data_IF_634440665661
#
_entry.id   IF_634440665661
#
_cell.length_a   1.000
_cell.length_b   1.000
_cell.length_c   1.000
_cell.angle_alpha   90.00
_cell.angle_beta   90.00
_cell.angle_gamma   90.00
#
_symmetry.space_group_name_H-M   'P 1'
#
loop_
_entity.id
_entity.type
_entity.pdbx_description
1 polymer ?
#
# COMPACT_ATOMS: atom_id res chain seq x y z
N UNK A 1 -14.59 17.04 -1.87
CA UNK A 1 -15.51 17.40 -1.72
C UNK A 1 -16.33 17.21 -2.57
N UNK A 2 -18.14 16.75 -2.71
CA UNK A 2 -18.76 16.31 -3.76
C UNK A 2 -19.14 16.89 -4.95
N UNK A 3 -18.77 17.68 -5.31
CA UNK A 3 -18.64 18.74 -6.26
C UNK A 3 -16.95 18.31 -7.74
N UNK A 4 -16.06 17.11 -7.31
CA UNK A 4 -15.21 16.93 -8.09
C UNK A 4 -15.96 15.87 -9.42
N UNK A 5 -15.82 16.28 -10.49
CA UNK A 5 -15.89 15.83 -11.31
C UNK A 5 -14.39 16.05 -12.44
N UNK A 6 -13.82 14.86 -13.17
CA UNK A 6 -13.12 14.64 -13.68
C UNK A 6 -13.23 14.51 -15.36
N UNK A 7 -14.33 14.76 -15.99
CA UNK A 7 -15.15 14.38 -17.05
C UNK A 7 -14.30 13.30 -17.86
N UNK A 8 -13.99 12.69 -17.21
CA UNK A 8 -13.52 11.37 -18.16
C UNK A 8 -12.09 11.10 -18.30
N UNK A 9 -11.81 12.00 -17.78
CA UNK A 9 -9.97 11.94 -17.73
C UNK A 9 -9.40 10.48 -16.96
N UNK A 10 -8.18 10.62 -18.43
CA UNK A 10 -7.60 9.26 -17.71
C UNK A 10 -6.97 9.38 -16.57
N UNK A 11 -6.63 8.27 -15.64
CA UNK A 11 -6.01 8.06 -14.19
C UNK A 11 -5.21 7.24 -14.93
N UNK A 12 -3.48 7.16 -15.18
CA UNK A 12 -2.37 6.59 -15.33
C UNK A 12 -1.82 6.06 -14.41
N UNK A 13 -1.59 4.63 -14.00
CA UNK A 13 -1.54 4.12 -12.78
C UNK A 13 -0.01 3.41 -12.90
N UNK A 14 1.00 3.01 -12.69
CA UNK A 14 2.13 2.24 -12.54
C UNK A 14 1.71 0.86 -11.51
N UNK A 15 1.92 -0.32 -12.00
CA UNK A 15 2.14 -1.15 -11.26
C UNK A 15 2.89 -1.86 -11.38
N UNK A 16 3.34 -3.00 -10.48
CA UNK A 16 4.19 -4.41 -11.39
C UNK A 16 2.99 -5.40 -11.44
N UNK A 17 3.35 -6.15 -12.77
CA UNK A 17 3.14 -6.65 -13.57
C UNK A 17 2.83 -8.46 -12.85
N UNK A 18 2.85 -7.73 -11.37
CA UNK A 18 2.05 -9.32 -10.26
C UNK A 18 1.33 -8.86 -9.42
N UNK A 19 0.22 -9.66 -9.04
CA UNK A 19 -0.62 -9.76 -7.80
C UNK A 19 -1.09 -8.53 -8.27
N UNK A 20 -1.48 -8.28 -9.57
CA UNK A 20 -2.36 -7.22 -10.09
C UNK A 20 -3.83 -7.19 -9.26
N UNK A 21 -4.23 -8.66 -8.84
CA UNK A 21 -5.83 -8.28 -8.74
C UNK A 21 -6.05 -7.36 -6.76
N UNK A 22 -5.01 -7.60 -6.26
CA UNK A 22 -4.61 -6.52 -5.13
C UNK A 22 -5.15 -5.08 -5.51
N UNK A 23 -5.15 -4.49 -6.53
CA UNK A 23 -5.46 -2.90 -6.87
C UNK A 23 -6.39 -3.17 -8.07
N UNK A 24 -6.65 -3.84 -8.73
CA UNK A 24 -7.74 -3.97 -9.78
C UNK A 24 -8.61 -4.57 -9.30
N UNK A 25 -8.53 -5.73 -8.56
CA UNK A 25 -9.79 -6.58 -8.26
C UNK A 25 -10.37 -7.18 -9.33
N UNK A 26 -11.28 -8.30 -9.12
CA UNK A 26 -11.73 -8.93 -10.58
C UNK A 26 -13.54 -9.06 -10.25
N UNK A 27 -13.95 -8.89 -11.21
CA UNK A 27 -15.73 -9.07 -11.77
C UNK A 27 -15.99 -10.43 -11.41
N UNK A 28 -16.73 -10.82 -9.96
CA UNK A 28 -17.43 -12.33 -9.87
C UNK A 28 -15.77 -13.33 -9.15
N UNK A 29 -14.83 -12.28 -8.81
CA UNK A 29 -13.83 -13.18 -7.85
C UNK A 29 -14.41 -13.43 -6.79
N UNK A 30 -13.48 -13.70 -6.21
CA UNK A 30 -13.12 -14.40 -4.45
C UNK A 30 -13.60 -12.80 -3.93
N UNK A 31 -14.45 -13.09 -2.57
CA UNK A 31 -15.01 -12.26 -1.50
C UNK A 31 -14.41 -10.57 -1.57
N UNK A 32 -13.08 -10.80 -1.42
CA UNK A 32 -12.22 -9.88 -1.46
C UNK A 32 -11.94 -9.24 -2.95
N UNK A 33 -11.61 -9.81 -3.84
CA UNK A 33 -11.13 -9.39 -5.07
C UNK A 33 -12.65 -8.36 -5.82
N UNK A 34 -13.43 -9.42 -5.21
CA UNK A 34 -14.68 -8.51 -5.94
C UNK A 34 -15.25 -7.58 -5.43
N UNK A 35 -14.95 -6.97 -3.81
CA UNK A 35 -14.86 -6.15 -3.04
C UNK A 35 -13.93 -4.60 -3.71
N UNK A 36 -12.59 -5.04 -3.91
CA UNK A 36 -11.72 -4.27 -4.64
C UNK A 36 -12.49 -4.00 -5.71
N UNK A 37 -12.52 -4.58 -6.71
CA UNK A 37 -13.53 -3.98 -7.97
C UNK A 37 -14.74 -3.36 -7.75
N UNK A 38 -15.74 -3.68 -6.77
CA UNK A 38 -16.24 -3.09 -6.64
C UNK A 38 -15.96 -1.24 -6.19
N UNK A 39 -15.18 -1.49 -5.30
CA UNK A 39 -15.03 -0.26 -4.62
C UNK A 39 -14.16 1.03 -5.46
N UNK A 40 -13.34 0.35 -6.38
CA UNK A 40 -12.80 0.89 -7.52
C UNK A 40 -13.82 1.91 -8.49
N UNK A 41 -14.86 0.75 -8.75
CA UNK A 41 -16.03 1.49 -9.40
C UNK A 41 -16.78 2.17 -9.14
N UNK A 42 -17.29 2.26 -7.92
CA UNK A 42 -17.42 2.93 -6.91
C UNK A 42 -17.04 5.10 -7.49
N UNK A 43 -15.68 4.38 -6.76
CA UNK A 43 -14.36 5.72 -7.17
C UNK A 43 -14.41 6.33 -9.12
N UNK A 44 -14.56 5.74 -9.33
CA UNK A 44 -14.17 5.66 -10.70
C UNK A 44 -15.68 6.67 -11.75
N UNK A 45 -16.65 5.71 -10.89
CA UNK A 45 -17.96 6.84 -11.70
C UNK A 45 -18.21 7.68 -10.82
N UNK A 46 -18.04 8.36 -9.16
CA UNK A 46 -18.28 9.52 -8.44
C UNK A 46 -17.63 10.21 -8.86
N UNK A 47 -16.01 10.25 -9.64
CA UNK A 47 -15.09 11.17 -9.77
C UNK A 47 -15.06 11.33 -11.64
N UNK A 48 -15.73 11.00 -12.17
CA UNK A 48 -16.02 10.55 -13.88
C UNK A 48 -14.50 10.17 -14.23
N UNK A 49 -13.74 9.40 -13.94
CA UNK A 49 -12.69 9.28 -14.05
C UNK A 49 -12.79 7.77 -14.99
N UNK A 50 -11.58 7.22 -15.77
CA UNK A 50 -10.67 5.80 -16.19
C UNK A 50 -9.50 5.64 -16.25
N UNK A 51 -9.48 4.71 -14.84
CA UNK A 51 -8.34 3.93 -14.75
C UNK A 51 -7.29 3.20 -15.82
N UNK A 52 -6.18 3.53 -16.22
CA UNK A 52 -4.90 2.61 -16.95
C UNK A 52 -3.97 2.47 -16.14
N UNK A 53 -4.21 1.19 -16.13
CA UNK A 53 -3.06 0.21 -15.19
C UNK A 53 -1.87 -0.03 -16.46
N UNK A 54 -0.65 0.55 -16.06
CA UNK A 54 0.34 0.39 -16.71
C UNK A 54 1.48 -0.51 -16.45
N UNK A 55 1.30 -1.92 -16.77
CA UNK A 55 2.36 -3.04 -16.03
C UNK A 55 3.46 -2.79 -16.31
N UNK A 56 4.85 -2.72 -15.99
CA UNK A 56 5.96 -2.42 -15.77
C UNK A 56 6.64 -4.01 -15.81
N UNK A 57 6.72 -4.34 -14.55
CA UNK A 57 7.98 -5.34 -14.60
C UNK A 57 7.28 -6.58 -13.39
N UNK A 58 7.48 -7.74 -13.61
CA UNK A 58 6.80 -8.91 -12.50
C UNK A 58 7.90 -8.85 -11.40
N UNK A 59 8.90 -8.31 -11.59
CA UNK A 59 10.02 -8.06 -10.51
C UNK A 59 10.05 -6.66 -9.66
N UNK A 60 10.03 -6.39 -8.30
CA UNK A 60 9.46 -5.48 -7.57
C UNK A 60 11.00 -4.26 -8.17
N UNK A 61 12.09 -4.67 -7.86
CA UNK A 61 13.48 -3.85 -8.23
C UNK A 61 13.19 -3.20 -9.68
N UNK A 62 13.02 -3.98 -10.36
CA UNK A 62 13.03 -3.78 -11.84
C UNK A 62 11.76 -2.85 -12.44
N UNK A 63 10.86 -2.76 -11.58
CA UNK A 63 9.72 -1.93 -11.75
C UNK A 63 9.93 -0.45 -11.28
N UNK A 64 10.56 -0.42 -9.82
CA UNK A 64 10.44 0.76 -9.01
C UNK A 64 11.96 1.31 -10.96
N UNK A 65 12.68 0.72 -10.39
CA UNK A 65 13.85 1.02 -11.34
C UNK A 65 13.43 2.13 -12.69
N UNK A 66 12.31 1.23 -13.38
CA UNK A 66 11.90 1.39 -14.87
C UNK A 66 10.72 2.83 -14.48
N UNK A 67 10.08 2.68 -13.76
CA UNK A 67 9.43 4.21 -13.23
C UNK A 67 9.91 5.11 -12.84
N UNK A 68 11.03 4.90 -12.27
CA UNK A 68 12.09 6.31 -11.77
C UNK A 68 12.55 6.60 -13.25
N UNK A 69 13.58 5.79 -13.87
CA UNK A 69 14.03 6.22 -14.79
C UNK A 69 12.80 6.90 -15.53
N UNK A 70 11.88 6.33 -16.03
CA UNK A 70 10.75 6.74 -17.42
C UNK A 70 10.76 8.11 -16.50
N UNK A 71 10.39 8.87 -15.32
CA UNK A 71 9.60 9.95 -14.65
C UNK A 71 11.32 10.66 -14.74
N UNK A 72 12.45 10.68 -14.34
CA UNK A 72 13.06 11.42 -14.24
C UNK A 72 13.70 11.25 -16.16
N UNK A 73 13.99 10.87 -16.83
CA UNK A 73 13.69 10.83 -18.42
C UNK A 73 12.30 11.66 -18.68
N UNK A 74 11.75 12.14 -18.35
CA UNK A 74 10.60 12.50 -18.43
C UNK A 74 10.20 12.01 -19.98
N UNK A 75 9.74 11.06 -19.94
CA UNK A 75 9.38 9.83 -20.85
C UNK A 75 7.96 9.43 -19.99
N UNK A 76 7.76 9.55 -18.95
CA UNK A 76 6.25 8.66 -17.71
C UNK A 76 5.39 9.55 -18.30
N UNK A 77 3.99 8.88 -17.94
CA UNK A 77 3.03 9.61 -18.37
C UNK A 77 1.98 8.86 -17.03
N UNK A 78 2.74 8.37 -16.15
CA UNK A 78 1.98 8.33 -14.67
C UNK A 78 1.70 8.98 -13.65
N UNK A 79 0.47 9.40 -13.44
CA UNK A 79 -0.02 10.20 -12.55
C UNK A 79 0.10 9.34 -10.68
N UNK A 80 -0.06 7.95 -11.09
CA UNK A 80 -0.03 7.49 -9.79
C UNK A 80 0.90 5.92 -10.10
N UNK A 81 2.01 5.63 -9.22
CA UNK A 81 2.77 5.11 -9.11
C UNK A 81 2.54 3.88 -7.79
N UNK A 82 2.21 2.75 -7.95
CA UNK A 82 1.92 1.83 -6.66
C UNK A 82 3.20 0.77 -6.88
N UNK A 83 4.16 0.98 -5.90
CA UNK A 83 5.47 0.48 -5.63
C UNK A 83 5.69 -0.45 -3.95
N UNK A 84 6.44 -1.30 -4.07
CA UNK A 84 7.02 -1.72 -2.96
C UNK A 84 7.31 -1.10 -2.28
N UNK A 85 7.25 -1.34 -0.87
CA UNK A 85 8.14 0.04 0.08
C UNK A 85 9.23 -0.21 0.36
N UNK A 86 10.07 -1.18 0.63
CA UNK A 86 11.36 -1.63 0.50
C UNK A 86 12.11 -0.90 -0.35
N UNK A 87 11.45 -1.31 -2.09
CA UNK A 87 12.44 -0.58 -3.00
C UNK A 87 11.98 0.97 -3.43
N UNK A 88 10.84 1.10 -3.27
CA UNK A 88 10.34 2.69 -3.51
C UNK A 88 11.25 3.58 -2.44
N UNK A 89 11.11 3.22 -1.40
CA UNK A 89 11.92 3.84 0.13
C UNK A 89 13.71 3.96 -0.32
N UNK A 90 14.08 3.69 -1.11
CA UNK A 90 15.26 3.46 -1.65
C UNK A 90 15.66 4.68 -2.82
N UNK A 91 14.48 5.06 -3.40
CA UNK A 91 14.57 5.54 -4.51
C UNK A 91 13.59 6.87 -4.08
N UNK A 92 13.73 6.96 -2.73
CA UNK A 92 12.54 8.80 -2.15
C UNK A 92 13.62 9.60 -2.53
N UNK A 93 14.71 9.71 -2.58
CA UNK A 93 15.18 10.50 -2.96
C UNK A 93 16.10 10.99 -4.11
N UNK A 94 15.99 10.33 -5.03
CA UNK A 94 16.48 10.58 -6.47
C UNK A 94 15.30 11.91 -7.24
N UNK A 95 14.58 11.79 -6.49
CA UNK A 95 13.80 12.86 -6.99
C UNK A 95 12.43 12.82 -8.22
N UNK A 96 12.00 11.92 -8.24
CA UNK A 96 11.43 10.80 -9.31
C UNK A 96 10.09 11.22 -8.29
N UNK A 97 9.50 11.00 -7.21
CA UNK A 97 8.01 11.41 -6.39
C UNK A 97 7.72 12.83 -5.61
N UNK A 98 6.65 13.13 -6.17
CA UNK A 98 6.07 13.93 -5.31
C UNK A 98 6.13 14.24 -3.66
N UNK A 99 6.52 15.71 -2.92
CA UNK A 99 5.94 15.72 -1.63
C UNK A 99 4.65 15.22 -1.61
N UNK A 100 3.68 14.52 -1.01
CA UNK A 100 2.70 14.41 -0.43
C UNK A 100 2.15 15.21 0.38
N UNK A 101 3.42 15.69 1.50
CA UNK A 101 2.87 16.73 2.17
C UNK A 101 2.40 18.56 1.71
N UNK A 102 3.46 18.44 0.29
CA UNK A 102 3.02 20.00 -0.17
C UNK A 102 1.47 19.88 -0.48
N UNK A 103 1.50 21.56 -0.07
CA UNK A 103 -0.33 21.90 -0.14
C UNK A 103 -0.91 21.54 -1.10
N UNK A 104 -0.86 21.59 -2.55
CA UNK A 104 -1.30 21.19 -3.87
C UNK A 104 -1.26 19.78 -3.97
N UNK A 105 -0.78 18.29 -3.16
CA UNK A 105 -0.83 17.22 -3.02
C UNK A 105 -2.02 16.66 -2.02
N UNK A 106 -1.83 17.60 -0.37
CA UNK A 106 -2.35 16.96 0.68
C UNK A 106 -3.72 17.63 0.47
N UNK A 107 -4.07 18.87 0.01
CA UNK A 107 -4.87 19.81 0.09
C UNK A 107 -6.43 18.55 0.38
N UNK A 108 -6.90 17.34 0.08
CA UNK A 108 -7.69 16.45 -0.33
C UNK A 108 -7.61 15.41 0.41
N UNK A 109 -6.18 14.89 1.51
CA UNK A 109 -5.90 13.41 1.43
C UNK A 109 -6.21 13.00 3.01
N UNK A 110 -6.38 14.63 4.41
CA UNK A 110 -6.94 14.40 5.47
C UNK A 110 -6.39 13.15 6.16
N UNK A 111 -4.82 13.35 6.27
CA UNK A 111 -3.89 12.36 6.34
C UNK A 111 -3.49 12.01 8.01
N UNK A 112 -4.95 12.68 8.77
CA UNK A 112 -5.28 12.56 9.97
C UNK A 112 -6.03 11.63 9.95
N UNK A 113 -6.77 10.97 9.43
CA UNK A 113 -8.05 9.73 9.02
C UNK A 113 -7.43 8.90 9.04
N UNK A 114 -7.96 7.46 10.26
CA UNK A 114 -8.09 6.27 10.03
C UNK A 114 -8.01 5.43 9.19
N UNK A 115 -8.21 5.76 8.44
CA UNK A 115 -7.76 5.01 6.75
C UNK A 115 -6.04 5.03 6.55
N UNK A 116 -6.00 5.80 7.02
CA UNK A 116 -4.27 5.89 6.44
C UNK A 116 -3.80 5.45 7.81
N UNK A 117 -3.02 4.68 7.68
CA UNK A 117 -1.77 3.38 8.62
C UNK A 117 -0.92 4.46 9.78
N UNK A 118 -1.31 5.11 10.96
CA UNK A 118 -0.77 6.57 11.35
C UNK A 118 0.70 5.57 11.53
N UNK A 119 1.23 4.97 12.24
CA UNK A 119 2.34 4.24 12.62
C UNK A 119 2.97 3.39 11.46
N UNK A 120 2.63 3.39 10.53
CA UNK A 120 3.29 2.93 9.29
C UNK A 120 3.67 4.00 8.35
N UNK A 121 2.67 5.02 8.01
CA UNK A 121 3.10 6.34 7.61
C UNK A 121 4.13 7.62 8.12
N UNK A 122 4.06 7.51 9.93
CA UNK A 122 5.20 7.76 10.28
C UNK A 122 6.65 7.21 10.20
N UNK A 123 7.02 5.87 10.01
CA UNK A 123 7.90 5.39 9.64
C UNK A 123 8.41 5.69 8.30
N UNK A 124 7.44 6.29 7.29
CA UNK A 124 7.98 6.78 5.63
C UNK A 124 7.96 8.01 5.63
N UNK A 125 7.86 8.84 6.89
CA UNK A 125 8.41 10.40 7.38
C UNK A 125 9.72 10.32 7.36
N UNK A 126 10.28 11.14 6.05
CA UNK A 126 11.79 11.79 5.93
C UNK A 126 12.14 12.86 6.73
N UNK A 127 11.10 13.71 6.99
CA UNK A 127 11.24 14.86 8.28
C UNK A 127 9.63 15.05 8.30
N UNK A 128 9.58 16.00 9.38
CA UNK A 128 8.68 17.02 9.74
C UNK A 128 7.33 17.10 8.61
N UNK A 129 8.34 17.93 7.32
CA UNK A 129 7.54 18.14 5.85
C UNK A 129 7.50 17.36 4.53
N UNK A 130 8.42 16.50 5.06
CA UNK A 130 8.43 15.10 3.71
C UNK A 130 8.19 13.94 3.92
N UNK A 131 7.08 13.48 3.09
CA UNK A 131 6.39 12.53 2.87
C UNK A 131 6.41 12.26 1.54
N UNK A 132 6.81 10.56 0.69
CA UNK A 132 6.35 10.28 -0.48
C UNK A 132 5.12 9.10 -0.77
N UNK A 133 5.18 8.86 0.15
CA UNK A 133 4.33 7.39 0.02
C UNK A 133 3.44 7.27 1.08
N UNK A 134 2.45 7.09 0.55
CA UNK A 134 1.26 6.60 1.58
C UNK A 134 0.54 4.79 1.27
N UNK A 135 0.33 4.89 3.04
CA UNK A 135 -0.13 3.28 3.18
C UNK A 135 -1.77 3.56 3.87
N UNK A 136 -2.44 2.82 3.17
CA UNK A 136 -3.69 2.77 4.70
C UNK A 136 -4.94 1.46 3.27
N UNK A 137 -5.88 1.63 3.80
CA UNK A 137 -6.97 1.03 3.28
C UNK A 137 -7.43 0.95 1.80
N UNK A 138 -6.76 2.00 1.08
CA UNK A 138 -6.96 1.75 -0.78
C UNK A 138 -6.56 0.12 -1.52
N UNK A 139 -5.76 -0.39 -0.67
CA UNK A 139 -5.57 -1.89 -1.00
C UNK A 139 -5.64 -2.76 0.25
N UNK A 140 -5.78 -4.42 -0.37
CA UNK A 140 -5.80 -5.32 0.97
C UNK A 140 -4.47 -5.77 1.48
N UNK A 141 -3.48 -5.18 0.46
CA UNK A 141 -1.89 -5.28 0.89
C UNK A 141 -1.01 -5.37 1.96
N UNK A 142 -1.44 -4.70 2.56
CA UNK A 142 -0.88 -4.63 3.91
C UNK A 142 -1.33 -5.75 5.15
N UNK A 143 -2.33 -5.65 4.79
CA UNK A 143 -2.93 -6.86 5.10
C UNK A 143 -2.83 -8.42 5.04
N UNK A 144 -3.04 -8.62 4.06
CA UNK A 144 -2.60 -10.16 3.34
C UNK A 144 -1.06 -10.33 3.83
N UNK A 145 -0.40 -9.18 3.23
CA UNK A 145 1.15 -9.58 3.75
C UNK A 145 1.98 -9.39 5.63
N UNK A 146 0.82 -9.49 6.20
CA UNK A 146 1.04 -9.78 7.82
C UNK A 146 1.34 -10.68 7.72
N UNK A 147 2.55 -11.06 8.24
CA UNK A 147 3.32 -12.08 9.00
C UNK A 147 2.83 -12.77 10.59
N UNK A 148 2.96 -13.87 10.90
CA UNK A 148 2.46 -14.70 11.44
C UNK A 148 3.59 -15.83 12.13
N UNK A 149 3.60 -15.91 13.29
CA UNK A 149 4.58 -17.21 14.01
C UNK A 149 3.13 -18.16 13.97
N UNK A 150 3.66 -19.77 13.57
CA UNK A 150 3.21 -20.82 13.93
C UNK A 150 3.76 -21.53 14.79
N UNK A 151 3.14 -22.26 16.14
CA UNK A 151 3.89 -23.09 16.74
C UNK A 151 2.65 -24.85 17.06
N UNK A 152 3.49 -25.18 17.07
CA UNK A 152 2.76 -26.74 17.43
C UNK A 152 2.61 -26.41 18.74
N UNK A 153 0.85 -26.45 19.07
CA UNK A 153 0.71 -26.38 20.10
C UNK A 153 0.59 -27.69 21.26
N UNK A 154 0.53 -29.32 20.71
CA UNK A 154 0.93 -29.91 21.66
C UNK A 154 2.34 -30.39 21.98
N UNK A 155 3.10 -30.12 20.99
CA UNK A 155 4.81 -29.78 21.69
C UNK A 155 4.83 -28.73 22.33
N UNK A 156 4.34 -27.81 22.41
CA UNK A 156 4.38 -27.18 23.72
C UNK A 156 3.96 -26.98 24.62
N UNK A 157 2.74 -27.13 24.70
CA UNK A 157 1.97 -27.90 25.94
C UNK A 157 2.99 -29.07 26.68
N UNK A 158 3.51 -30.31 25.62
CA UNK A 158 4.34 -31.67 25.88
C UNK A 158 5.17 -30.83 27.55
N UNK A 159 6.50 -29.44 26.70
CA UNK A 159 7.56 -28.82 27.39
C UNK A 159 7.10 -28.24 28.29
N UNK A 160 5.76 -27.51 28.23
CA UNK A 160 5.81 -26.09 29.56
C UNK A 160 4.65 -26.37 30.09
N UNK A 161 3.75 -27.17 29.85
CA UNK A 161 2.71 -27.43 30.42
C UNK A 161 1.37 -26.99 30.46
N UNK A 162 1.49 -25.86 30.07
CA UNK A 162 0.38 -24.90 29.71
C UNK A 162 0.71 -24.21 28.28
N UNK A 163 -0.18 -24.50 27.66
CA UNK A 163 0.00 -23.66 25.94
C UNK A 163 -0.54 -22.53 25.99
N UNK A 164 -1.55 -21.79 27.17
CA UNK A 164 -2.05 -20.23 26.96
C UNK A 164 -0.37 -19.42 27.55
N UNK A 165 0.38 -20.42 27.93
CA UNK A 165 1.78 -19.25 28.45
C UNK A 165 1.83 -17.95 27.47
N UNK A 166 1.92 -18.70 26.26
CA UNK A 166 2.65 -17.68 25.38
C UNK A 166 1.58 -16.94 24.99
N UNK A 167 0.41 -17.11 25.02
CA UNK A 167 -0.17 -15.99 24.53
C UNK A 167 -0.83 -15.11 25.67
N UNK A 168 -0.52 -15.47 26.87
CA UNK A 168 -0.20 -14.61 28.39
C UNK A 168 0.98 -13.53 27.90
N UNK A 169 2.57 -14.22 27.39
CA UNK A 169 3.29 -13.73 27.39
C UNK A 169 3.37 -12.25 26.53
N UNK A 170 2.26 -12.43 25.11
CA UNK A 170 2.57 -11.78 24.19
C UNK A 170 1.21 -10.48 24.65
N UNK A 171 0.04 -10.88 25.21
CA UNK A 171 -1.01 -9.90 26.17
C UNK A 171 -0.26 -8.92 26.79
N UNK A 172 0.87 -9.67 27.82
CA UNK A 172 1.90 -8.81 28.78
C UNK A 172 2.86 -7.96 28.11
N UNK A 173 3.16 -7.93 26.71
CA UNK A 173 3.90 -7.61 26.33
C UNK A 173 5.56 -8.21 26.11
N UNK A 174 5.50 -9.36 27.15
CA UNK A 174 6.69 -9.90 27.48
C UNK A 174 7.11 -10.68 26.12
N UNK A 175 6.53 -10.99 24.87
CA UNK A 175 7.61 -11.07 24.02
C UNK A 175 8.04 -10.80 23.12
N UNK A 176 9.44 -10.86 23.14
CA UNK A 176 10.27 -9.85 22.61
C UNK A 176 11.11 -11.16 21.52
N UNK A 177 12.20 -10.07 20.96
CA UNK A 177 13.31 -11.25 19.95
C UNK A 177 13.96 -11.79 20.82
N UNK A 178 14.83 -11.59 22.18
CA UNK A 178 15.21 -11.97 23.18
C UNK A 178 14.92 -13.05 24.10
N UNK A 179 13.46 -13.77 23.92
CA UNK A 179 12.30 -14.83 24.38
C UNK A 179 11.70 -15.88 23.53
#
# INVERSE_FOLDING_TARGET
>A
PDDLDFKGTKLSIAIRDKYTEYYLGEEGGDLIWAAVYKANQVVDERLHITREYVKTSESSVDHVNKVVTDILSNESTYDLVLVDQFYGCAKALDGAFANIKDEQYSKYLDLEKDYWYSDYMSNLTLSEDTLYFLGGDASPTIISWTSCTFFNWDLYDSYYGDPNALFRLVDNGGWTIDK
#
